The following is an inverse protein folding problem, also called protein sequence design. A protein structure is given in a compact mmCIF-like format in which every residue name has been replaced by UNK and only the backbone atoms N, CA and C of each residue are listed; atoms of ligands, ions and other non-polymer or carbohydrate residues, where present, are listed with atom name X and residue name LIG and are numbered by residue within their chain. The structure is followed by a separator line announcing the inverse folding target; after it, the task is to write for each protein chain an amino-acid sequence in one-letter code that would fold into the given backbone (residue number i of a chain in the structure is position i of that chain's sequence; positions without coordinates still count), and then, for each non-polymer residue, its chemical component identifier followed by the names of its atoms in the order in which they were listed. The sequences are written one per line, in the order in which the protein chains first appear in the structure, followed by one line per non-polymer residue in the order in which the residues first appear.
data_IF_505920658693
#
_entry.id   IF_505920658693
#
_cell.length_a   1.000
_cell.length_b   1.000
_cell.length_c   1.000
_cell.angle_alpha   90.00
_cell.angle_beta   90.00
_cell.angle_gamma   90.00
#
_symmetry.space_group_name_H-M   'P 1'
#
loop_
_entity.id
_entity.type
_entity.pdbx_description
1 polymer ?
#
# COMPACT_ATOMS: atom_id res chain seq x y z
N UNK A 1 5.30 21.41 -12.89
CA UNK A 1 4.65 20.80 -12.44
C UNK A 1 5.34 20.01 -11.31
N UNK A 2 5.81 20.76 -9.58
CA UNK A 2 6.54 20.03 -8.83
C UNK A 2 6.15 18.66 -8.61
N UNK A 3 7.25 18.16 -8.84
CA UNK A 3 6.95 16.34 -8.83
C UNK A 3 6.33 15.86 -7.20
N UNK A 4 4.89 15.34 -7.13
CA UNK A 4 5.02 14.61 -5.87
C UNK A 4 5.76 14.01 -5.17
N UNK A 5 5.87 13.73 -3.56
CA UNK A 5 6.66 13.31 -2.91
C UNK A 5 6.70 11.32 -3.17
N UNK A 6 5.15 10.97 -3.33
CA UNK A 6 4.75 9.42 -3.96
C UNK A 6 6.38 9.33 -5.44
N UNK A 7 6.38 10.26 -6.42
CA UNK A 7 7.14 10.21 -7.46
C UNK A 7 8.49 10.28 -7.03
N UNK A 8 9.16 11.08 -6.40
CA UNK A 8 10.36 11.29 -6.20
C UNK A 8 10.66 10.03 -5.14
N UNK A 9 10.06 9.64 -4.52
CA UNK A 9 10.21 8.12 -3.66
C UNK A 9 10.48 7.17 -4.57
N UNK A 10 9.58 6.85 -5.97
CA UNK A 10 9.98 5.75 -6.31
C UNK A 10 10.85 6.29 -7.38
N UNK A 11 11.53 7.55 -8.14
CA UNK A 11 13.01 8.26 -8.55
C UNK A 11 14.29 7.47 -7.75
N UNK A 12 13.74 8.08 -6.28
CA UNK A 12 15.16 7.28 -5.71
C UNK A 12 15.22 5.91 -5.28
N UNK A 13 14.16 5.18 -5.23
CA UNK A 13 14.59 3.66 -5.36
C UNK A 13 14.67 2.93 -6.97
N UNK A 14 14.66 3.62 -7.65
CA UNK A 14 14.94 3.67 -9.41
C UNK A 14 16.44 3.79 -9.39
N UNK A 15 16.36 4.75 -8.97
CA UNK A 15 18.11 5.42 -8.77
C UNK A 15 19.57 4.80 -8.13
N UNK A 16 18.44 4.30 -7.22
CA UNK A 16 19.45 3.78 -5.72
C UNK A 16 19.71 2.40 -5.99
N UNK A 17 18.71 1.73 -6.74
CA UNK A 17 18.56 0.22 -7.75
C UNK A 17 19.50 0.01 -8.82
N UNK A 18 19.05 0.74 -9.47
CA UNK A 18 19.87 1.18 -10.93
C UNK A 18 21.64 1.40 -10.67
N UNK A 19 21.88 2.39 -9.61
CA UNK A 19 23.51 2.08 -9.10
C UNK A 19 23.94 1.05 -8.93
N UNK A 20 23.18 0.42 -7.65
CA UNK A 20 23.66 -1.17 -7.52
C UNK A 20 23.48 -2.11 -8.53
N UNK A 21 22.73 -2.18 -9.57
CA UNK A 21 23.07 -2.96 -11.04
C UNK A 21 24.40 -2.86 -11.14
N UNK A 22 24.63 -1.51 -12.04
CA UNK A 22 25.46 -0.87 -12.43
C UNK A 22 26.86 -1.53 -11.55
N UNK A 23 26.95 -1.61 -10.57
CA UNK A 23 28.04 -1.64 -9.83
C UNK A 23 28.34 -3.63 -9.75
N UNK A 24 27.10 -3.87 -9.30
CA UNK A 24 27.41 -5.34 -9.28
C UNK A 24 27.69 -6.08 -10.91
N UNK A 25 26.75 -5.67 -12.10
CA UNK A 25 27.52 -6.10 -12.94
C UNK A 25 28.81 -5.73 -13.39
N UNK A 26 29.52 -4.85 -13.15
CA UNK A 26 30.89 -4.35 -12.99
C UNK A 26 31.66 -5.29 -12.28
N UNK A 27 31.50 -5.28 -11.20
CA UNK A 27 32.18 -5.93 -9.90
C UNK A 27 32.16 -7.66 -10.49
N UNK A 28 31.30 -8.42 -10.81
CA UNK A 28 31.12 -9.84 -11.57
C UNK A 28 31.38 -9.72 -12.87
N UNK A 29 31.73 -8.86 -13.67
CA UNK A 29 32.77 -8.97 -14.88
C UNK A 29 34.02 -9.03 -14.72
N UNK A 30 34.43 -7.88 -13.51
CA UNK A 30 35.77 -7.62 -12.80
C UNK A 30 36.03 -9.11 -12.03
N UNK A 31 35.18 -9.22 -11.59
CA UNK A 31 36.02 -10.83 -10.67
C UNK A 31 35.59 -12.22 -11.70
N UNK A 32 34.62 -12.27 -12.35
CA UNK A 32 34.70 -13.51 -12.98
C UNK A 32 33.35 -14.07 -12.95
N UNK A 33 32.86 -13.54 -11.46
CA UNK A 33 31.65 -14.05 -10.32
C UNK A 33 30.00 -14.16 -11.06
N UNK A 34 29.71 -15.55 -11.53
CA UNK A 34 28.57 -15.86 -11.98
C UNK A 34 27.56 -15.30 -11.06
N UNK A 35 28.22 -15.79 -9.77
CA UNK A 35 27.32 -15.44 -8.45
C UNK A 35 26.43 -14.10 -8.49
N UNK A 36 27.38 -13.09 -8.52
CA UNK A 36 27.44 -11.49 -8.48
C UNK A 36 26.61 -11.02 -9.77
N UNK A 37 26.79 -11.46 -11.06
CA UNK A 37 26.14 -11.02 -12.04
C UNK A 37 24.69 -11.15 -11.94
N UNK A 38 24.80 -12.89 -11.86
CA UNK A 38 23.37 -13.13 -11.14
C UNK A 38 22.26 -12.55 -10.32
N UNK A 39 23.36 -12.22 -9.20
CA UNK A 39 22.49 -10.62 -8.43
C UNK A 39 22.20 -9.71 -8.81
N UNK A 40 23.20 -9.19 -10.23
CA UNK A 40 22.50 -8.10 -10.99
C UNK A 40 21.70 -8.14 -11.91
N UNK A 41 21.24 -8.96 -12.30
CA UNK A 41 19.57 -9.54 -12.86
C UNK A 41 18.71 -9.36 -12.23
N UNK A 42 18.83 -9.65 -10.89
CA UNK A 42 17.60 -9.16 -9.71
C UNK A 42 17.69 -7.86 -9.47
N UNK A 43 18.60 -7.06 -9.73
CA UNK A 43 18.41 -5.98 -9.82
C UNK A 43 18.00 -5.05 -10.75
N UNK A 44 18.19 -5.91 -11.75
CA UNK A 44 17.07 -5.32 -13.30
C UNK A 44 16.07 -5.53 -12.94
N UNK A 45 15.56 -6.85 -12.45
CA UNK A 45 14.14 -6.73 -12.37
C UNK A 45 13.42 -5.73 -10.78
N UNK A 46 13.99 -5.68 -10.55
CA UNK A 46 13.80 -4.61 -9.28
C UNK A 46 13.84 -2.64 -9.87
N UNK A 47 14.57 -2.45 -10.76
CA UNK A 47 14.31 -1.08 -11.25
C UNK A 47 12.77 -1.36 -12.38
N UNK A 48 12.98 -2.48 -12.84
CA UNK A 48 11.53 -2.55 -13.84
C UNK A 48 10.04 -2.81 -12.76
N UNK A 49 10.27 -3.48 -11.32
CA UNK A 49 9.27 -3.14 -10.58
C UNK A 49 9.11 -2.09 -9.58
N UNK A 50 10.14 -0.89 -9.35
CA UNK A 50 10.18 0.23 -9.11
C UNK A 50 9.86 1.13 -10.37
N UNK A 51 10.10 1.19 -11.84
CA UNK A 51 9.89 1.68 -12.89
C UNK A 51 8.14 1.96 -12.92
N UNK A 52 7.54 0.07 -12.75
CA UNK A 52 5.77 0.22 -13.05
C UNK A 52 5.32 0.84 -12.06
N UNK A 53 5.75 0.80 -10.91
CA UNK A 53 5.23 1.71 -9.21
C UNK A 53 5.35 3.25 -10.20
N UNK A 54 6.74 3.82 -10.28
CA UNK A 54 6.47 5.22 -11.05
C UNK A 54 5.28 5.48 -12.00
N UNK A 55 4.95 4.81 -13.21
CA UNK A 55 4.43 4.98 -13.81
C UNK A 55 2.79 4.68 -13.68
N UNK A 56 2.39 3.91 -12.41
CA UNK A 56 1.31 3.82 -12.07
C UNK A 56 0.73 4.65 -10.95
N UNK A 57 1.87 5.08 -9.94
CA UNK A 57 1.56 6.58 -9.17
C UNK A 57 1.41 7.46 -10.30
N UNK A 58 2.29 7.62 -11.43
CA UNK A 58 1.54 9.19 -12.44
C UNK A 58 0.48 8.94 -13.22
N UNK A 59 -0.01 7.86 -13.42
CA UNK A 59 -1.03 7.76 -13.85
C UNK A 59 -2.18 8.16 -12.82
N UNK A 60 -2.18 7.34 -11.55
CA UNK A 60 -3.13 7.94 -10.26
C UNK A 60 -3.58 8.86 -10.12
N UNK A 61 -2.25 9.91 -10.10
CA UNK A 61 -1.86 11.22 -9.73
C UNK A 61 -2.50 12.06 -11.36
N UNK A 62 -3.50 11.49 -11.87
CA UNK A 62 -3.88 12.30 -13.03
C UNK A 62 -5.03 12.93 -13.05
N UNK A 63 -5.89 14.28 -13.00
CA UNK A 63 -7.21 14.39 -12.40
C UNK A 63 -8.24 13.34 -13.30
N UNK A 64 -9.33 13.29 -12.69
CA UNK A 64 -10.71 13.03 -13.57
C UNK A 64 -10.46 13.18 -14.97
N UNK A 65 -10.89 12.45 -16.15
CA UNK A 65 -11.50 12.77 -17.42
C UNK A 65 -12.47 12.55 -17.51
N UNK A 66 -12.96 12.18 -19.44
CA UNK A 66 -14.08 11.98 -20.03
C UNK A 66 -14.26 10.26 -19.55
N UNK A 67 -12.86 9.73 -19.67
CA UNK A 67 -13.39 8.27 -20.17
C UNK A 67 -13.14 7.64 -18.40
N UNK A 68 -12.83 8.64 -17.82
CA UNK A 68 -12.35 8.30 -15.74
C UNK A 68 -12.96 9.37 -15.19
N UNK A 69 -13.87 9.35 -15.13
CA UNK A 69 -14.68 10.41 -14.02
C UNK A 69 -14.52 10.45 -12.91
N UNK A 70 -14.25 9.23 -12.15
CA UNK A 70 -14.13 9.19 -10.94
C UNK A 70 -12.09 9.24 -10.56
N UNK A 71 -11.96 9.49 -11.58
CA UNK A 71 -9.36 9.37 -12.05
C UNK A 71 -9.32 8.10 -12.08
N UNK A 72 -8.17 8.37 -12.14
CA UNK A 72 -7.35 7.31 -11.87
C UNK A 72 -6.28 5.95 -10.92
N UNK A 73 -6.67 6.39 -9.72
CA UNK A 73 -6.41 5.62 -8.25
C UNK A 73 -6.58 4.31 -8.59
N UNK A 74 -6.87 3.90 -9.10
CA UNK A 74 -7.09 1.98 -9.24
C UNK A 74 -5.79 1.94 -10.13
N UNK A 75 -5.21 2.62 -10.67
CA UNK A 75 -3.87 2.36 -11.28
C UNK A 75 -2.69 1.91 -10.29
N UNK A 76 -2.61 2.43 -9.07
CA UNK A 76 -1.77 1.80 -8.00
C UNK A 76 -2.30 0.32 -7.85
N UNK A 77 -3.38 0.38 -7.39
CA UNK A 77 -4.02 -0.80 -6.87
C UNK A 77 -3.27 -2.07 -7.99
N UNK A 78 -3.88 -1.99 -9.11
CA UNK A 78 -3.42 -2.81 -10.23
C UNK A 78 -1.82 -3.04 -10.09
N UNK A 79 -1.02 -2.34 -10.17
CA UNK A 79 0.07 -2.09 -9.98
C UNK A 79 0.79 -2.86 -8.90
N UNK A 80 0.23 -2.79 -7.27
CA UNK A 80 0.27 -3.73 -6.48
C UNK A 80 -0.06 -5.23 -7.01
N UNK A 81 -0.96 -5.10 -7.33
CA UNK A 81 -1.64 -6.74 -8.11
C UNK A 81 -0.96 -7.74 -8.95
N UNK A 82 -0.21 -6.77 -9.51
CA UNK A 82 1.28 -7.41 -10.47
C UNK A 82 2.13 -7.15 -10.31
N UNK A 83 2.93 -6.33 -9.38
CA UNK A 83 3.70 -6.64 -8.41
C UNK A 83 3.81 -7.82 -7.31
N UNK A 84 2.73 -8.15 -6.64
CA UNK A 84 2.56 -9.33 -6.01
C UNK A 84 2.82 -10.68 -6.74
N UNK A 85 2.38 -10.54 -8.26
CA UNK A 85 2.31 -12.09 -8.54
C UNK A 85 3.80 -11.94 -9.12
N UNK A 86 4.53 -11.52 -9.59
CA UNK A 86 5.66 -10.76 -9.59
C UNK A 86 6.57 -11.56 -8.70
N UNK A 87 5.98 -10.82 -7.21
CA UNK A 87 6.86 -11.44 -5.95
C UNK A 87 6.71 -13.21 -5.73
N UNK A 88 5.63 -13.37 -5.78
CA UNK A 88 4.91 -14.75 -5.73
C UNK A 88 5.69 -15.58 -7.08
N UNK A 89 6.23 -15.24 -7.66
CA UNK A 89 6.94 -16.27 -8.19
C UNK A 89 8.47 -16.01 -8.55
N UNK A 90 8.76 -15.00 -8.13
CA UNK A 90 10.27 -15.12 -7.00
C UNK A 90 10.43 -15.70 -5.89
N UNK A 91 9.24 -16.13 -4.83
CA UNK A 91 9.05 -16.66 -3.79
C UNK A 91 9.08 -18.40 -4.31
N UNK A 92 8.26 -18.32 -5.06
CA UNK A 92 8.45 -19.85 -6.23
C UNK A 92 9.62 -20.52 -6.19
N UNK A 93 10.23 -19.45 -7.73
CA UNK A 93 11.23 -19.82 -8.18
C UNK A 93 12.56 -20.18 -6.94
N UNK A 94 12.84 -19.40 -6.06
CA UNK A 94 13.80 -19.34 -4.83
C UNK A 94 13.43 -20.87 -4.16
N UNK A 95 12.21 -21.16 -3.74
CA UNK A 95 12.06 -22.58 -3.34
C UNK A 95 12.28 -23.99 -3.96
N UNK A 96 11.96 -23.88 -5.81
CA UNK A 96 12.61 -24.73 -6.46
C UNK A 96 13.92 -24.67 -6.71
N UNK A 97 14.52 -23.81 -6.49
CA UNK A 97 16.43 -23.49 -7.05
C UNK A 97 17.05 -24.34 -5.63
N UNK A 98 16.40 -23.56 -4.69
CA UNK A 98 17.14 -24.37 -3.35
C UNK A 98 16.66 -25.72 -3.06
N UNK A 99 15.87 -26.64 -4.04
CA UNK A 99 15.45 -27.63 -4.04
C UNK A 99 16.18 -28.34 -4.65
N UNK A 100 16.18 -27.67 -6.07
CA UNK A 100 17.04 -28.45 -7.27
C UNK A 100 18.24 -28.24 -7.10
N UNK A 101 19.18 -27.71 -6.27
CA UNK A 101 20.51 -27.09 -5.43
C UNK A 101 20.82 -28.45 -4.43
N UNK A 102 19.71 -28.72 -3.62
CA UNK A 102 19.78 -29.54 -2.66
C UNK A 102 20.11 -30.91 -2.77
N UNK A 103 19.33 -31.24 -4.24
CA UNK A 103 19.52 -32.27 -4.84
C UNK A 103 20.83 -32.94 -5.56
N UNK A 104 21.20 -31.57 -5.97
CA UNK A 104 22.29 -31.72 -7.40
C UNK A 104 23.52 -31.59 -6.41
N UNK A 105 23.25 -31.76 -4.93
CA UNK A 105 24.89 -31.38 -3.98
C UNK A 105 25.75 -30.13 -4.52
N UNK A 106 25.34 -29.36 -5.07
CA UNK A 106 26.20 -28.19 -5.59
C UNK A 106 26.07 -27.31 -4.46
N UNK A 107 27.52 -26.95 -3.95
CA UNK A 107 27.73 -25.70 -3.15
C UNK A 107 28.34 -24.74 -4.05
N UNK A 108 27.79 -23.34 -3.49
CA UNK A 108 27.99 -22.08 -3.77
C UNK A 108 29.38 -21.72 -3.10
N UNK A 109 30.92 -21.35 -3.61
CA UNK A 109 31.53 -20.86 -3.14
C UNK A 109 31.46 -19.49 -3.31
N UNK A 110 31.30 -18.56 -1.80
CA UNK A 110 31.11 -17.44 -2.11
C UNK A 110 32.44 -16.47 -2.01
N UNK A 111 33.36 -15.76 -2.61
CA UNK A 111 34.52 -14.92 -2.59
C UNK A 111 33.98 -13.99 -1.68
N UNK A 112 35.35 -13.51 -0.95
CA UNK A 112 35.22 -12.30 0.53
C UNK A 112 34.63 -11.31 -0.77
N UNK A 113 35.05 -11.02 -1.75
CA UNK A 113 34.33 -9.99 -2.85
C UNK A 113 32.51 -10.05 -2.99
N UNK A 114 32.04 -11.39 -3.06
CA UNK A 114 30.74 -11.74 -3.32
C UNK A 114 29.95 -11.52 -1.68
N UNK A 115 30.45 -11.26 -0.33
CA UNK A 115 30.54 -11.12 0.76
C UNK A 115 30.16 -9.33 0.79
N UNK A 116 30.96 -8.71 0.56
CA UNK A 116 31.26 -7.31 0.28
C UNK A 116 30.08 -6.77 -0.26
N UNK A 117 29.22 -6.79 -1.65
CA UNK A 117 28.71 -6.86 -2.46
C UNK A 117 26.98 -7.26 -2.20
N UNK A 118 27.08 -8.29 -1.10
CA UNK A 118 25.64 -9.02 -0.33
C UNK A 118 25.53 -7.92 0.08
N UNK A 119 26.63 -7.66 1.43
CA UNK A 119 26.34 -6.92 2.56
C UNK A 119 25.87 -5.41 1.91
N UNK A 120 26.54 -4.79 0.93
CA UNK A 120 25.55 -3.65 0.27
C UNK A 120 24.37 -3.53 -0.39
N UNK A 121 24.39 -4.49 -1.10
CA UNK A 121 23.40 -4.63 -1.19
C UNK A 121 21.84 -4.39 -0.39
N UNK A 122 22.22 -5.44 0.87
CA UNK A 122 21.15 -6.15 1.79
C UNK A 122 21.33 -4.14 2.16
N UNK A 123 22.39 -3.30 2.72
CA UNK A 123 22.02 -2.29 3.67
C UNK A 123 21.28 -1.36 2.21
N UNK A 124 21.44 -1.22 1.08
CA UNK A 124 21.02 -0.07 0.02
C UNK A 124 19.01 -0.88 0.31
N UNK A 125 19.20 -2.03 0.10
CA UNK A 125 17.43 -2.84 0.23
C UNK A 125 16.48 -2.02 1.75
N UNK A 126 17.60 -2.03 2.72
CA UNK A 126 17.39 -1.87 3.94
C UNK A 126 16.56 0.28 3.89
N UNK A 127 17.72 0.93 3.49
CA UNK A 127 17.48 1.91 3.16
C UNK A 127 16.06 2.34 2.10
N UNK A 128 15.97 1.62 0.59
CA UNK A 128 15.03 1.70 -0.15
C UNK A 128 13.75 1.52 0.90
N UNK A 129 13.37 -0.15 1.21
CA UNK A 129 12.22 -0.44 1.84
C UNK A 129 12.09 0.74 2.94
N UNK A 130 12.76 1.54 4.09
CA UNK A 130 12.13 2.25 4.88
C UNK A 130 12.12 3.20 4.11
N UNK A 131 12.36 4.14 3.11
CA UNK A 131 12.04 4.90 2.55
C UNK A 131 10.55 5.28 2.04
N UNK A 132 10.59 3.62 1.10
CA UNK A 132 9.46 3.58 0.30
C UNK A 132 8.23 3.25 1.31
N UNK A 133 8.32 2.60 2.45
CA UNK A 133 7.13 2.24 3.27
C UNK A 133 6.97 3.62 4.40
N UNK A 134 7.76 4.07 4.71
CA UNK A 134 7.26 5.85 5.26
C UNK A 134 6.87 6.37 4.50
N UNK A 135 6.53 6.85 3.22
CA UNK A 135 6.38 7.33 2.13
C UNK A 135 4.70 6.78 1.87
N UNK A 136 4.65 5.71 1.70
CA UNK A 136 3.64 4.87 1.09
C UNK A 136 2.52 4.88 2.18
N UNK A 137 2.88 4.15 3.91
CA UNK A 137 2.17 5.12 4.72
C UNK A 137 1.64 6.36 5.47
N UNK A 138 2.81 7.07 4.71
CA UNK A 138 2.31 8.41 4.94
C UNK A 138 0.98 8.90 3.97
N UNK A 139 1.32 8.70 2.78
CA UNK A 139 0.92 9.40 1.63
C UNK A 139 -0.79 7.82 0.71
N UNK A 140 -1.17 6.91 1.88
CA UNK A 140 -2.01 5.75 1.58
C UNK A 140 -1.74 5.45 0.10
N UNK A 141 -0.53 5.15 -0.26
CA UNK A 141 0.04 4.57 -1.73
C UNK A 141 0.31 3.12 -1.21
N UNK A 142 -0.95 2.57 -2.11
CA UNK A 142 -0.93 1.09 -2.30
C UNK A 142 0.44 0.66 -3.27
N UNK A 143 0.57 1.47 -4.55
CA UNK A 143 1.78 0.70 -5.61
C UNK A 143 3.15 1.05 -4.59
N UNK A 144 3.78 2.03 -3.39
CA UNK A 144 4.34 2.56 -3.00
C UNK A 144 4.66 1.09 -1.95
N UNK A 145 3.57 0.86 -1.09
CA UNK A 145 3.58 -0.54 -0.22
C UNK A 145 3.57 -1.71 -0.82
N UNK A 146 3.43 -2.17 -1.94
CA UNK A 146 3.82 -3.11 -2.40
C UNK A 146 4.97 -3.44 -2.59
N UNK A 147 6.30 -2.03 -3.37
CA UNK A 147 7.58 -2.08 -4.04
C UNK A 147 8.11 -1.74 -2.37
N UNK A 148 7.88 -1.03 -1.23
CA UNK A 148 8.47 -1.63 -0.25
C UNK A 148 8.44 -3.09 0.53
N UNK A 149 7.50 -3.97 -0.11
CA UNK A 149 7.58 -5.36 0.49
C UNK A 149 8.02 -5.70 -0.61
N UNK A 150 8.54 -5.72 -1.53
CA UNK A 150 9.69 -6.08 -2.81
C UNK A 150 11.09 -5.91 -1.88
N UNK A 151 11.79 -5.22 -2.05
CA UNK A 151 12.67 -5.12 -1.33
C UNK A 151 12.78 -5.63 0.34
N UNK A 152 11.61 -5.46 1.14
CA UNK A 152 11.26 -6.62 2.44
C UNK A 152 11.78 -7.85 2.52
N UNK A 153 11.13 -8.54 1.15
CA UNK A 153 11.49 -9.86 0.75
C UNK A 153 12.93 -10.34 0.37
N UNK A 154 13.37 -9.43 -0.35
CA UNK A 154 15.27 -9.36 -0.64
C UNK A 154 15.79 -9.37 0.55
N UNK A 155 15.75 -8.07 1.55
CA UNK A 155 16.30 -8.50 2.81
C UNK A 155 16.23 -9.49 3.35
N UNK A 156 15.00 -10.08 3.68
CA UNK A 156 14.76 -11.46 4.24
C UNK A 156 15.23 -12.72 3.71
N UNK A 157 15.39 -12.78 2.06
CA UNK A 157 16.14 -13.48 1.50
C UNK A 157 17.58 -13.21 1.70
N UNK A 158 18.27 -11.94 1.48
CA UNK A 158 19.85 -11.79 1.42
C UNK A 158 20.24 -12.43 2.98
N UNK A 159 19.03 -12.25 3.75
CA UNK A 159 19.51 -12.29 5.34
C UNK A 159 19.69 -13.57 5.74
N UNK A 160 18.63 -14.50 5.10
CA UNK A 160 18.71 -15.74 5.34
C UNK A 160 20.46 -16.48 4.23
N UNK A 161 20.36 -15.87 3.44
CA UNK A 161 21.64 -16.45 2.74
C UNK A 161 22.90 -16.49 3.40
N UNK A 162 23.21 -15.28 4.19
CA UNK A 162 24.38 -14.56 4.94
C UNK A 162 24.08 -15.57 6.30
N UNK A 163 23.15 -15.49 6.62
CA UNK A 163 22.86 -17.18 8.04
C UNK A 163 23.03 -17.82 7.61
N UNK A 164 22.68 -18.50 6.58
CA UNK A 164 23.05 -19.38 5.65
C UNK A 164 24.86 -20.22 5.63
N UNK A 165 25.73 -18.79 5.23
CA UNK A 165 26.71 -18.87 4.56
C UNK A 165 27.35 -19.16 6.29
N UNK A 166 27.10 -18.59 6.81
CA UNK A 166 27.77 -18.61 8.44
C UNK A 166 27.82 -19.70 8.53
N UNK A 167 26.31 -20.26 9.05
CA UNK A 167 26.07 -21.26 9.90
C UNK A 167 27.09 -22.52 9.18
N UNK A 168 26.95 -23.42 7.79
CA UNK A 168 27.61 -23.90 7.24
C UNK A 168 28.76 -23.67 6.79
N UNK A 169 29.69 -22.63 7.44
CA UNK A 169 31.04 -22.54 7.50
C UNK A 169 31.65 -23.30 8.90
N UNK A 170 30.19 -23.08 10.03
CA UNK A 170 30.81 -23.44 11.25
C UNK A 170 30.50 -24.93 11.54
N UNK A 171 29.40 -25.02 10.94
CA UNK A 171 28.99 -26.23 11.48
C UNK A 171 29.51 -27.71 10.27
N UNK A 172 29.86 -27.02 9.02
CA UNK A 172 30.08 -28.22 8.19
C UNK A 172 28.77 -28.96 7.50
N UNK A 173 27.25 -28.35 7.60
CA UNK A 173 26.39 -28.90 7.23
C UNK A 173 25.28 -27.63 6.40
N UNK A 174 25.33 -28.66 4.96
CA UNK A 174 24.61 -27.76 3.52
C UNK A 174 22.52 -27.93 4.50
N UNK A 175 22.62 -28.62 5.51
CA UNK A 175 21.43 -28.48 5.79
C UNK A 175 20.62 -27.43 6.20
N UNK A 176 21.39 -26.70 6.83
CA UNK A 176 21.04 -24.84 7.35
C UNK A 176 20.93 -24.30 6.27
N UNK A 177 21.68 -24.53 4.89
CA UNK A 177 21.33 -23.22 3.67
C UNK A 177 19.79 -23.72 3.12
N UNK A 178 19.94 -25.00 2.88
CA UNK A 178 18.39 -25.65 2.61
C UNK A 178 16.80 -24.95 3.46
N UNK A 179 16.83 -25.08 4.76
CA UNK A 179 16.08 -24.96 5.66
C UNK A 179 15.64 -23.48 5.97
N UNK A 180 16.76 -22.84 6.17
CA UNK A 180 16.27 -21.23 5.83
C UNK A 180 16.21 -20.85 5.03
N UNK A 181 16.40 -21.18 3.27
CA UNK A 181 15.55 -20.66 2.02
C UNK A 181 14.31 -20.94 1.88
N UNK A 182 14.31 -22.09 2.47
CA UNK A 182 12.66 -22.73 2.24
C UNK A 182 12.03 -22.09 3.05
N UNK A 183 12.12 -21.53 4.12
CA UNK A 183 11.51 -20.98 5.21
C UNK A 183 11.18 -19.41 4.90
N UNK A 184 12.33 -18.98 4.36
CA UNK A 184 11.76 -17.69 4.09
C UNK A 184 11.33 -17.79 2.70
N UNK A 185 11.53 -18.12 1.50
CA UNK A 185 10.58 -18.40 0.57
C UNK A 185 9.27 -18.85 0.41
N UNK A 186 8.67 -19.84 1.81
CA UNK A 186 7.14 -19.59 2.41
C UNK A 186 6.99 -18.30 2.99
N UNK A 187 7.74 -17.78 3.90
CA UNK A 187 7.26 -16.15 4.63
C UNK A 187 7.07 -15.29 3.34
N UNK A 188 7.56 -15.26 2.08
CA UNK A 188 7.70 -14.44 1.05
C UNK A 188 6.21 -14.83 0.24
N UNK A 189 5.96 -16.00 0.24
CA UNK A 189 4.68 -16.29 -0.56
C UNK A 189 3.38 -15.73 -0.15
N UNK A 190 3.41 -16.28 1.47
CA UNK A 190 2.45 -16.02 2.51
C UNK A 190 2.25 -14.33 2.38
N UNK A 191 3.11 -13.91 3.11
CA UNK A 191 3.45 -12.25 3.03
C UNK A 191 2.79 -11.80 1.58
N UNK A 192 3.03 -11.90 0.79
CA UNK A 192 2.85 -11.67 -0.86
C UNK A 192 1.17 -11.88 -1.23
N UNK A 193 0.47 -13.08 -0.54
CA UNK A 193 -0.65 -13.11 -0.57
C UNK A 193 -1.64 -12.93 -0.13
N UNK A 194 -0.92 -11.95 1.05
CA UNK A 194 -1.59 -10.71 1.26
C UNK A 194 -2.02 -9.70 0.83
N UNK A 195 -0.94 -9.28 -0.35
CA UNK A 195 -0.43 -7.87 -0.37
C UNK A 195 -1.77 -8.06 -1.83
N UNK A 196 -1.72 -9.10 -2.52
CA UNK A 196 -2.16 -9.39 -3.62
C UNK A 196 -4.07 -9.37 -3.30
N UNK A 197 -3.92 -10.31 -2.28
CA UNK A 197 -5.66 -10.03 -2.14
C UNK A 197 -5.94 -8.74 -1.09
N UNK A 198 -5.03 -8.04 -1.04
CA UNK A 198 -5.62 -6.53 -0.50
C UNK A 198 -5.28 -5.34 -1.60
N UNK A 199 -5.24 -5.89 -2.46
CA UNK A 199 -4.75 -5.31 -4.00
C UNK A 199 -6.01 -5.55 -4.53
N UNK A 200 -6.70 -6.56 -4.67
CA UNK A 200 -8.27 -7.14 -5.25
C UNK A 200 -9.24 -7.10 -4.71
N UNK A 201 -9.30 -6.39 -3.29
CA UNK A 201 -10.04 -5.92 -2.61
C UNK A 201 -10.26 -4.62 -2.91
N UNK A 202 -9.20 -3.65 -3.01
CA UNK A 202 -9.38 -2.64 -3.54
C UNK A 202 -9.95 -2.28 -4.86
N UNK A 203 -9.45 -3.14 -5.57
CA UNK A 203 -10.17 -3.51 -7.07
C UNK A 203 -12.02 -3.53 -6.73
N UNK A 204 -12.02 -4.14 -5.76
CA UNK A 204 -13.70 -4.40 -5.81
C UNK A 204 -14.17 -3.43 -4.74
N UNK A 205 -13.58 -2.15 -4.49
CA UNK A 205 -14.43 -1.22 -4.11
C UNK A 205 -14.80 -1.39 -2.37
N UNK A 206 -13.49 -2.05 -1.95
CA UNK A 206 -13.30 -1.97 -0.16
C UNK A 206 -13.40 -1.02 0.74
N UNK A 207 -14.63 -0.70 1.67
CA UNK A 207 -14.75 0.13 2.98
C UNK A 207 -13.54 0.65 2.98
N UNK A 208 -13.36 1.78 3.57
CA UNK A 208 -12.23 2.53 4.30
C UNK A 208 -11.59 1.85 5.74
N UNK A 209 -10.71 1.75 6.26
CA UNK A 209 -10.32 1.84 7.76
C UNK A 209 -11.48 2.04 8.51
N UNK A 210 -11.83 1.26 9.06
CA UNK A 210 -13.09 1.73 10.01
C UNK A 210 -12.40 2.88 11.33
N UNK A 211 -11.04 2.77 11.43
CA UNK A 211 -10.78 4.23 12.40
C UNK A 211 -11.56 5.41 11.48
N UNK A 212 -11.32 5.19 9.75
CA UNK A 212 -11.70 6.61 9.27
C UNK A 212 -13.53 6.71 9.13
N UNK A 213 -13.72 5.60 9.00
CA UNK A 213 -15.25 5.98 8.87
C UNK A 213 -15.78 5.96 10.30
N UNK A 214 -15.29 5.81 11.82
CA UNK A 214 -15.28 5.97 12.85
C UNK A 214 -15.66 7.45 13.00
N UNK A 215 -14.56 8.48 12.08
CA UNK A 215 -14.03 9.81 12.34
C UNK A 215 -15.13 10.59 11.62
N UNK A 216 -15.43 10.38 10.29
CA UNK A 216 -16.62 10.49 9.79
C UNK A 216 -17.84 10.56 10.19
N UNK A 217 -18.47 9.07 11.02
CA UNK A 217 -19.47 9.20 11.97
C UNK A 217 -19.65 9.85 13.20
N UNK A 218 -18.14 10.04 13.75
CA UNK A 218 -18.23 11.46 14.54
C UNK A 218 -18.45 12.89 14.23
N UNK A 219 -17.99 12.83 12.80
CA UNK A 219 -18.00 14.23 12.50
C UNK A 219 -19.76 14.73 11.89
N UNK A 220 -20.12 13.83 11.31
CA UNK A 220 -21.53 13.78 11.00
C UNK A 220 -22.83 14.23 12.38
N UNK A 221 -21.93 13.17 13.77
CA UNK A 221 -22.64 13.35 14.94
C UNK A 221 -22.45 14.31 15.30
N UNK A 222 -21.37 15.34 15.01
CA UNK A 222 -21.35 16.77 15.58
C UNK A 222 -22.64 18.19 15.01
N UNK A 223 -22.91 17.47 13.68
CA UNK A 223 -24.11 18.45 13.31
C UNK A 223 -24.88 19.23 14.07
N UNK A 224 -24.96 20.67 13.82
CA UNK A 224 -26.23 21.31 14.47
C UNK A 224 -27.47 21.13 13.87
N UNK A 225 -28.99 20.95 14.71
CA UNK A 225 -30.01 21.24 14.06
C UNK A 225 -30.18 21.93 12.86
N UNK A 226 -30.78 21.58 11.76
CA UNK A 226 -31.68 20.83 11.49
C UNK A 226 -31.59 19.19 11.19
N UNK A 227 -29.97 19.14 11.55
CA UNK A 227 -29.76 17.63 11.03
C UNK A 227 -30.61 16.66 12.00
N UNK A 228 -30.96 15.39 11.40
CA UNK A 228 -31.59 14.38 12.59
C UNK A 228 -30.86 13.07 11.84
N UNK A 229 -30.24 12.87 11.46
CA UNK A 229 -29.36 11.53 11.30
C UNK A 229 -28.85 11.42 10.14
N UNK A 230 -27.98 10.20 9.79
CA UNK A 230 -27.66 9.73 8.88
C UNK A 230 -27.76 8.07 8.78
N UNK A 231 -27.98 7.82 7.40
CA UNK A 231 -27.78 6.35 6.87
C UNK A 231 -27.54 5.66 6.03
N UNK A 232 -27.32 4.52 5.58
CA UNK A 232 -26.46 3.86 4.16
C UNK A 232 -25.17 4.36 3.83
N UNK A 233 -24.45 4.74 5.22
CA UNK A 233 -23.11 5.10 4.58
C UNK A 233 -22.41 3.77 3.91
N UNK A 234 -21.59 4.00 2.83
CA UNK A 234 -20.63 3.47 2.28
C UNK A 234 -19.27 4.53 1.78
N UNK A 235 -18.61 3.66 2.09
CA UNK A 235 -17.13 4.08 1.68
C UNK A 235 -16.24 3.15 0.82
N UNK A 236 -15.67 3.68 -0.16
CA UNK A 236 -14.58 2.90 -0.90
C UNK A 236 -13.31 3.53 -1.22
N UNK A 237 -12.10 2.94 -0.97
CA UNK A 237 -11.27 3.50 -1.73
C UNK A 237 -10.34 3.20 -3.58
N UNK A 238 -9.54 4.26 -3.93
CA UNK A 238 -9.37 3.71 -4.99
C UNK A 238 -8.09 4.65 -4.61
N UNK A 239 -6.54 3.55 -5.02
CA UNK A 239 -5.24 4.26 -4.63
C UNK A 239 -5.06 4.83 -3.50
N UNK A 240 -4.40 6.34 -3.50
CA UNK A 240 -4.70 7.19 -2.12
C UNK A 240 -5.81 7.84 -2.33
N UNK A 241 -6.72 8.10 -3.01
CA UNK A 241 -7.92 8.56 -2.89
C UNK A 241 -9.02 7.92 -2.50
N UNK A 242 -10.03 8.05 -1.01
CA UNK A 242 -10.81 8.12 -0.46
C UNK A 242 -12.33 8.49 -1.01
N UNK A 243 -13.67 7.43 -0.80
CA UNK A 243 -15.04 8.19 -1.28
C UNK A 243 -15.86 7.54 0.24
N UNK A 244 -16.78 8.56 -0.46
CA UNK A 244 -17.82 7.83 1.17
C UNK A 244 -18.98 9.06 0.71
N UNK A 245 -20.41 8.04 0.30
CA UNK A 245 -21.21 8.21 0.19
C UNK A 245 -22.22 8.16 1.44
N UNK A 246 -23.47 9.00 1.67
CA UNK A 246 -24.43 8.43 2.69
C UNK A 246 -25.67 9.47 2.51
N UNK A 247 -26.84 8.98 2.98
CA UNK A 247 -28.10 9.91 3.21
C UNK A 247 -27.92 10.63 4.36
N UNK A 248 -28.19 12.26 4.51
CA UNK A 248 -28.25 12.75 5.42
C UNK A 248 -29.71 13.22 5.42
N UNK A 249 -29.89 13.06 6.65
CA UNK A 249 -31.66 13.56 7.20
C UNK A 249 -31.80 14.68 7.69
N UNK A 250 -32.26 15.70 7.50
CA UNK A 250 -32.69 17.16 7.40
C UNK A 250 -33.88 17.07 8.28
N UNK A 251 -34.75 18.04 9.01
CA UNK A 251 -35.73 18.75 8.98
C UNK A 251 -36.54 18.59 7.99
N UNK A 252 -37.81 18.09 7.38
CA UNK A 252 -38.59 18.47 6.52
C UNK A 252 -39.27 19.76 6.16
N UNK A 253 -39.08 20.85 7.18
CA UNK A 253 -39.34 22.04 7.09
C UNK A 253 -38.08 23.08 6.82
N UNK A 254 -36.97 22.55 6.58
CA UNK A 254 -35.67 23.20 6.11
C UNK A 254 -35.79 23.53 5.00
N UNK A 255 -35.27 24.17 4.44
CA UNK A 255 -35.11 25.43 3.33
C UNK A 255 -34.65 24.40 2.47
N UNK A 256 -34.50 24.19 0.89
CA UNK A 256 -33.28 23.30 -0.39
C UNK A 256 -32.16 24.47 0.15
N UNK A 257 -32.05 25.49 0.72
CA UNK A 257 -30.46 26.45 0.80
C UNK A 257 -29.89 26.10 1.86
N UNK A 258 -30.71 25.97 3.07
CA UNK A 258 -30.62 26.09 4.21
C UNK A 258 -29.80 24.64 4.65
N UNK A 259 -30.67 23.71 3.80
CA UNK A 259 -30.13 22.04 3.59
C UNK A 259 -28.83 22.13 3.05
N UNK A 260 -28.47 22.82 1.92
CA UNK A 260 -27.31 22.60 0.87
C UNK A 260 -26.21 23.32 1.51
N UNK A 261 -26.38 24.38 2.69
CA UNK A 261 -25.71 25.23 3.46
C UNK A 261 -24.95 24.14 4.42
N UNK A 262 -25.53 23.67 5.37
CA UNK A 262 -25.46 22.79 6.45
C UNK A 262 -24.39 21.41 5.56
N UNK A 263 -24.56 21.01 4.43
CA UNK A 263 -24.17 19.78 3.81
C UNK A 263 -22.81 20.32 3.49
N UNK A 264 -22.14 21.71 2.75
CA UNK A 264 -21.90 22.14 2.59
C UNK A 264 -20.47 22.44 3.32
N UNK A 265 -21.35 22.42 4.59
CA UNK A 265 -20.48 22.91 5.82
C UNK A 265 -19.68 21.46 6.81
N UNK A 266 -20.54 20.51 6.50
CA UNK A 266 -20.26 19.30 6.73
C UNK A 266 -18.74 18.42 6.04
N UNK A 267 -19.17 18.47 4.61
CA UNK A 267 -18.07 18.27 3.71
C UNK A 267 -16.55 19.01 3.70
N UNK A 268 -16.83 20.47 4.38
CA UNK A 268 -15.41 21.17 4.53
C UNK A 268 -15.17 20.92 5.84
N UNK A 269 -16.01 19.92 7.10
CA UNK A 269 -15.45 19.76 8.02
C UNK A 269 -14.41 18.49 7.62
N UNK A 270 -15.06 17.47 7.13
CA UNK A 270 -14.60 15.90 6.98
C UNK A 270 -13.49 16.13 6.06
N UNK A 271 -13.43 17.12 4.75
CA UNK A 271 -12.30 17.32 4.15
C UNK A 271 -10.82 18.82 5.06
N UNK A 272 -10.95 18.85 6.21
CA UNK A 272 -10.25 19.71 6.74
C UNK A 272 -9.75 18.27 7.52
N UNK A 273 -10.07 17.65 8.08
CA UNK A 273 -9.99 16.47 8.90
C UNK A 273 -9.21 15.15 8.28
N UNK A 274 -10.12 15.02 6.97
CA UNK A 274 -9.45 13.42 6.16
C UNK A 274 -9.58 14.38 5.26
N UNK A 275 -7.71 14.27 4.91
CA UNK A 275 -7.27 14.62 3.01
C UNK A 275 -7.34 13.81 2.05
N UNK A 276 -7.65 14.01 0.77
CA UNK A 276 -8.19 13.07 -0.31
C UNK A 276 -9.14 12.14 -0.13
N UNK A 277 -10.15 12.92 0.59
CA UNK A 277 -11.90 12.64 0.83
C UNK A 277 -12.66 13.26 -0.24
N UNK A 278 -13.21 12.32 -1.40
CA UNK A 278 -14.25 12.62 -2.34
C UNK A 278 -15.82 12.29 -1.64
N UNK A 279 -16.97 13.42 -1.45
CA UNK A 279 -18.27 13.17 -0.60
C UNK A 279 -19.06 13.31 -1.48
N UNK A 280 -19.94 12.16 -1.27
CA UNK A 280 -21.32 12.66 -2.47
C UNK A 280 -22.78 12.43 -0.69
N UNK A 281 -23.26 13.54 -0.54
CA UNK A 281 -24.33 13.24 0.28
C UNK A 281 -25.59 13.56 -0.09
N UNK A 282 -26.19 12.34 -0.54
CA UNK A 282 -28.08 12.70 -0.55
C UNK A 282 -28.73 13.29 0.50
N UNK A 283 -29.59 14.42 0.68
CA UNK A 283 -30.20 14.55 1.24
C UNK A 283 -31.64 14.34 1.46
N UNK A 284 -31.87 13.88 2.69
CA UNK A 284 -33.08 12.96 2.49
C UNK A 284 -34.49 13.69 3.61
N UNK A 285 -35.59 14.48 3.39
CA UNK A 285 -36.43 14.55 4.86
C UNK A 285 -36.44 13.41 5.76
N UNK A 286 -36.18 13.74 7.04
CA UNK A 286 -36.45 13.18 8.05
C UNK A 286 -37.90 12.26 8.11
N UNK A 287 -37.90 11.20 8.51
CA UNK A 287 -39.14 10.29 8.32
C UNK A 287 -40.15 10.33 9.34
N UNK A 288 -39.82 11.10 10.73
CA UNK A 288 -40.30 11.89 12.12
C UNK A 288 -41.53 13.10 11.58
N UNK A 289 -42.42 13.53 11.88
CA UNK A 289 -43.01 14.51 11.80
C UNK A 289 -42.51 15.85 12.61
N UNK A 290 -41.92 16.47 11.57
CA UNK A 290 -41.45 17.86 12.58
C UNK A 290 -41.97 18.51 12.96
N UNK A 291 -42.14 18.59 14.35
CA UNK A 291 -42.66 19.85 14.95
C UNK A 291 -41.55 20.64 15.22
N UNK A 292 -41.62 22.28 14.68
CA UNK A 292 -41.03 23.23 14.21
C UNK A 292 -39.77 23.64 14.82
N UNK A 293 -39.13 23.14 16.06
CA UNK A 293 -38.16 23.60 16.76
C UNK A 293 -37.13 22.92 17.44
N UNK A 294 -35.94 22.57 17.89
CA UNK A 294 -34.55 22.07 18.18
C UNK A 294 -35.74 20.92 19.55
N UNK A 295 -36.47 21.72 20.45
CA UNK A 295 -37.20 21.62 21.27
C UNK A 295 -38.35 21.08 21.36
N UNK A 296 -38.75 20.48 20.18
CA UNK A 296 -40.02 19.85 19.35
C UNK A 296 -39.40 18.11 18.64
N UNK A 297 -37.88 18.32 18.35
CA UNK A 297 -37.56 17.82 17.70
C UNK A 297 -37.83 15.74 18.36
N UNK A 298 -38.49 15.28 17.96
CA UNK A 298 -38.48 13.52 18.43
C UNK A 298 -37.19 12.89 18.06
N UNK A 299 -35.92 13.50 17.25
CA UNK A 299 -35.16 12.68 17.50
C UNK A 299 -33.87 13.09 17.90
N UNK A 300 -33.82 14.35 18.34
CA UNK A 300 -33.29 15.09 19.17
C UNK A 300 -33.45 14.46 20.75
N UNK A 301 -34.53 14.34 21.06
CA UNK A 301 -35.43 13.87 22.69
C UNK A 301 -35.07 12.82 22.34
N UNK A 302 -34.79 12.00 21.93
CA UNK A 302 -34.72 10.23 21.96
C UNK A 302 -33.30 10.07 22.02
N UNK A 303 -32.81 10.83 21.12
CA UNK A 303 -30.65 10.76 21.57
C UNK A 303 -30.51 11.07 22.91
N UNK A 304 -30.84 12.35 23.42
CA UNK A 304 -31.01 13.22 24.94
C UNK A 304 -30.97 11.95 25.75
N UNK A 305 -32.42 11.28 25.81
CA UNK A 305 -32.72 9.69 26.67
C UNK A 305 -31.93 8.81 26.63
N UNK A 306 -31.76 8.54 25.66
CA UNK A 306 -29.77 7.18 25.74
C UNK A 306 -28.98 7.38 26.00
N UNK A 307 -28.21 8.95 26.62
CA UNK A 307 -27.34 9.41 26.99
C UNK A 307 -27.68 9.83 28.96
N UNK A 308 -28.64 9.50 29.29
CA UNK A 308 -29.06 9.78 30.70
C UNK A 308 -28.99 8.46 31.45
#
# INVERSE_FOLDING_TARGET
MAMDIKQKTSLFAIFSVSLLAIGKFAAGIISGSMAVLSSGLDNILDVVMSGMSLVAIRLASKPPDIDHQYGHGKAEDLAAIVESIIILFSGIAVIYKTVERFLEHQTIQYSSLDMGIMVLSLLSSIIVSVVLKRVGEKTDSTALRADSFHYTSDIYSNLAVIIAIILTQYTGQVLFDFSLAIIVGFIIIYSTLKIFKDGVRALMDTSITRKIEDQVEEIIGRMPFPYAGFHKLRSRSSGSSKYIDFHFLICRKTSIDEAHSLVDTLEENIKKEIKGMDIMVHIEPCEYVCALTDETCVVLKTKTKKFR
#
